data_IF_902244549828
#
_entry.id   IF_902244549828
#
_cell.length_a   1.000
_cell.length_b   1.000
_cell.length_c   1.000
_cell.angle_alpha   90.00
_cell.angle_beta   90.00
_cell.angle_gamma   90.00
#
_symmetry.space_group_name_H-M   'P 1'
#
loop_
_entity.id
_entity.type
_entity.pdbx_description
1 polymer ?
#
# COMPACT_ATOMS: atom_id res chain seq x y z
N UNK A 1 15.84 -1.35 -24.45
CA UNK A 1 15.83 -0.21 -25.19
C UNK A 1 16.53 1.30 -25.05
N UNK A 2 16.91 1.50 -25.51
CA UNK A 2 18.08 2.89 -24.97
C UNK A 2 16.92 4.44 -24.09
N UNK A 3 17.14 4.33 -22.65
CA UNK A 3 16.97 4.85 -21.93
C UNK A 3 16.77 6.65 -23.28
N UNK A 4 15.91 7.79 -22.87
CA UNK A 4 16.41 9.14 -23.99
C UNK A 4 16.01 10.13 -22.57
N UNK A 5 16.60 9.95 -21.70
CA UNK A 5 16.39 11.30 -20.37
C UNK A 5 16.88 12.76 -21.27
N UNK A 6 16.70 13.16 -21.95
CA UNK A 6 17.02 14.41 -22.59
C UNK A 6 15.23 14.79 -22.78
N UNK A 7 14.98 15.95 -21.85
CA UNK A 7 13.88 16.64 -21.98
C UNK A 7 13.97 17.11 -22.93
N UNK A 8 13.05 17.43 -23.94
CA UNK A 8 12.85 17.65 -25.79
C UNK A 8 12.64 19.58 -25.36
N UNK A 9 13.27 19.46 -26.28
CA UNK A 9 13.11 21.23 -26.63
C UNK A 9 11.88 22.21 -26.11
N UNK A 10 10.51 21.14 -26.18
CA UNK A 10 9.49 22.08 -26.01
C UNK A 10 9.15 21.96 -24.56
N UNK A 11 9.52 20.55 -23.99
CA UNK A 11 9.55 20.40 -22.50
C UNK A 11 10.39 21.03 -21.84
N UNK A 12 11.36 21.64 -22.03
CA UNK A 12 12.79 22.30 -21.20
C UNK A 12 11.90 23.69 -21.00
N UNK A 13 11.49 24.69 -22.37
CA UNK A 13 10.90 25.81 -22.46
C UNK A 13 9.59 26.14 -21.56
N UNK A 14 8.60 25.02 -21.41
CA UNK A 14 7.62 24.77 -21.11
C UNK A 14 8.17 24.78 -19.41
N UNK A 15 8.68 24.20 -18.76
CA UNK A 15 9.35 24.11 -17.58
C UNK A 15 9.97 25.29 -17.27
N UNK A 16 10.58 25.75 -17.76
CA UNK A 16 11.56 27.11 -17.66
C UNK A 16 10.35 28.13 -17.32
N UNK A 17 9.06 28.53 -17.69
CA UNK A 17 8.06 29.25 -17.87
C UNK A 17 7.13 29.10 -16.36
N UNK A 18 7.18 27.77 -16.62
CA UNK A 18 5.89 27.11 -15.73
C UNK A 18 6.41 27.11 -14.16
N UNK A 19 7.46 26.65 -13.80
CA UNK A 19 8.58 27.02 -12.56
C UNK A 19 8.42 28.36 -12.42
N UNK A 20 8.08 29.63 -12.94
CA UNK A 20 8.43 31.15 -12.28
C UNK A 20 6.71 31.21 -11.95
N UNK A 21 6.92 32.17 -10.57
CA UNK A 21 5.45 31.47 -9.59
C UNK A 21 4.40 32.48 -10.20
N UNK A 22 4.64 33.79 -11.18
CA UNK A 22 4.11 34.84 -11.56
C UNK A 22 3.29 33.83 -12.65
N UNK A 23 4.55 33.51 -14.02
CA UNK A 23 3.77 32.75 -15.07
C UNK A 23 2.68 31.62 -14.60
N UNK A 24 2.87 30.83 -13.63
CA UNK A 24 1.88 29.65 -13.19
C UNK A 24 0.72 30.62 -12.34
N UNK A 25 0.76 31.41 -12.19
CA UNK A 25 -0.09 32.46 -11.40
C UNK A 25 -1.38 32.78 -12.63
N UNK A 26 -1.04 33.41 -13.85
CA UNK A 26 -1.08 33.92 -14.63
C UNK A 26 -1.82 32.92 -15.39
N UNK A 27 -1.48 31.93 -15.85
CA UNK A 27 -1.70 30.33 -16.69
C UNK A 27 -2.99 29.72 -15.60
N UNK A 28 -2.95 29.51 -14.30
CA UNK A 28 -4.16 29.15 -13.38
C UNK A 28 -5.08 30.24 -13.47
N UNK A 29 -4.98 31.06 -13.48
CA UNK A 29 -5.90 32.68 -13.37
C UNK A 29 -6.93 32.50 -14.76
N UNK A 30 -6.27 32.24 -15.91
CA UNK A 30 -7.14 31.90 -17.18
C UNK A 30 -7.51 30.93 -17.81
N UNK A 31 -6.92 29.69 -16.97
CA UNK A 31 -6.99 28.26 -17.88
C UNK A 31 -7.60 27.53 -16.97
N UNK A 32 -7.64 27.84 -14.97
CA UNK A 32 -8.74 27.08 -14.26
C UNK A 32 -10.19 27.06 -14.07
N UNK A 33 -10.57 26.16 -14.08
CA UNK A 33 -12.41 26.39 -14.57
C UNK A 33 -12.44 27.40 -12.91
N UNK A 34 -13.93 28.53 -13.33
CA UNK A 34 -14.36 29.69 -12.83
C UNK A 34 -14.65 28.42 -11.45
N UNK A 35 -15.35 27.93 -10.94
CA UNK A 35 -15.57 26.88 -9.70
C UNK A 35 -14.34 27.03 -8.94
N UNK A 36 -13.32 26.00 -9.62
CA UNK A 36 -12.07 25.94 -9.15
C UNK A 36 -11.36 27.01 -8.65
N UNK A 37 -11.05 28.17 -9.61
CA UNK A 37 -10.74 29.07 -9.33
C UNK A 37 -11.12 30.02 -7.95
N UNK A 38 -12.43 30.10 -7.96
CA UNK A 38 -12.77 30.81 -6.61
C UNK A 38 -12.33 30.20 -5.51
N UNK A 39 -12.47 28.95 -5.19
CA UNK A 39 -11.20 28.56 -4.08
C UNK A 39 -9.77 28.55 -3.83
N UNK A 40 -8.99 28.85 -4.95
CA UNK A 40 -7.64 29.18 -4.94
C UNK A 40 -7.65 30.35 -4.29
N UNK A 41 -6.31 30.88 -3.46
CA UNK A 41 -5.89 32.28 -3.07
C UNK A 41 -4.33 31.80 -3.77
N UNK A 42 -4.62 32.18 -4.94
CA UNK A 42 -3.49 32.07 -6.02
C UNK A 42 -2.41 33.31 -5.91
N UNK A 43 -2.48 33.68 -4.87
CA UNK A 43 -1.37 34.21 -4.21
C UNK A 43 0.02 33.54 -3.46
N UNK A 44 -0.50 32.51 -2.77
CA UNK A 44 0.00 31.19 -2.11
C UNK A 44 0.74 30.44 -2.95
N UNK A 45 0.56 30.25 -4.36
CA UNK A 45 1.00 29.45 -4.95
C UNK A 45 2.71 29.10 -4.15
N UNK A 46 2.86 27.18 -4.48
CA UNK A 46 4.34 26.96 -4.06
C UNK A 46 4.40 25.76 -4.89
N UNK A 47 5.58 25.93 -5.45
CA UNK A 47 6.03 25.13 -5.91
C UNK A 47 6.70 23.44 -5.14
N UNK A 48 5.82 22.53 -5.71
CA UNK A 48 6.51 21.15 -4.91
C UNK A 48 7.09 20.30 -5.32
N UNK A 49 8.25 19.71 -4.87
CA UNK A 49 9.38 18.99 -5.16
C UNK A 49 8.85 17.83 -5.97
N UNK A 50 8.82 17.38 -7.35
CA UNK A 50 8.62 16.12 -8.11
C UNK A 50 9.32 14.68 -7.82
N UNK A 51 10.37 14.76 -7.41
CA UNK A 51 11.42 13.98 -7.33
C UNK A 51 11.66 12.58 -6.28
N UNK A 52 10.38 12.53 -5.88
CA UNK A 52 10.72 11.32 -4.35
C UNK A 52 9.45 10.65 -5.25
N UNK A 53 9.39 10.35 -6.26
CA UNK A 53 8.32 9.00 -6.78
C UNK A 53 9.05 7.77 -6.81
N UNK A 54 8.21 6.70 -6.41
CA UNK A 54 9.02 5.27 -6.78
C UNK A 54 9.78 5.23 -7.91
N UNK A 55 10.95 4.27 -7.77
CA UNK A 55 11.71 3.93 -8.67
C UNK A 55 11.36 3.44 -9.95
N UNK A 56 10.30 3.10 -10.08
CA UNK A 56 9.34 2.48 -11.15
C UNK A 56 8.87 3.09 -11.93
N UNK A 57 8.77 4.71 -10.98
CA UNK A 57 7.47 5.75 -11.81
C UNK A 57 8.41 6.54 -12.34
N UNK A 58 9.76 6.88 -11.32
CA UNK A 58 10.89 8.02 -11.75
C UNK A 58 11.07 8.43 -13.56
N UNK A 59 10.48 7.11 -14.66
CA UNK A 59 10.23 8.06 -16.09
C UNK A 59 9.23 8.93 -16.18
N UNK A 60 8.55 8.86 -15.61
CA UNK A 60 7.08 9.10 -15.57
C UNK A 60 6.05 10.28 -14.87
N UNK A 61 7.04 11.28 -14.58
CA UNK A 61 5.84 12.10 -13.57
C UNK A 61 6.15 13.25 -14.10
N UNK A 62 5.18 14.51 -13.58
CA UNK A 62 4.72 15.09 -14.20
C UNK A 62 5.65 16.35 -14.08
N UNK A 63 5.56 17.39 -14.92
CA UNK A 63 6.64 18.67 -15.34
C UNK A 63 6.44 19.48 -14.29
N UNK A 64 4.83 19.65 -13.54
CA UNK A 64 5.37 21.03 -12.66
C UNK A 64 3.95 20.38 -11.43
N UNK A 65 3.97 20.61 -10.78
CA UNK A 65 3.13 20.62 -9.54
C UNK A 65 3.16 21.82 -8.61
N UNK A 66 2.02 22.36 -8.71
CA UNK A 66 1.55 23.70 -7.57
C UNK A 66 0.85 23.31 -6.36
N UNK A 67 1.09 23.76 -5.15
CA UNK A 67 -0.01 23.61 -4.13
C UNK A 67 -0.57 25.26 -3.99
N UNK A 68 -1.93 25.30 -3.83
CA UNK A 68 -2.02 26.70 -3.39
C UNK A 68 -3.63 26.56 -2.17
N UNK A 69 -3.00 27.56 -1.18
CA UNK A 69 -3.98 27.51 -0.08
C UNK A 69 -5.71 27.69 -0.64
N UNK A 70 -6.32 26.64 -0.05
CA UNK A 70 -8.15 27.29 -0.20
C UNK A 70 -7.98 29.06 0.44
N UNK A 71 -8.95 29.93 -0.20
CA UNK A 71 -9.39 31.13 0.04
C UNK A 71 -10.33 31.08 1.39
N UNK A 72 -10.56 29.70 2.00
CA UNK A 72 -11.08 29.51 3.45
C UNK A 72 -9.84 29.29 4.50
N UNK A 73 -8.75 29.17 4.31
CA UNK A 73 -7.55 28.93 4.65
C UNK A 73 -7.46 27.32 5.21
N UNK A 74 -8.74 26.83 5.07
CA UNK A 74 -8.54 24.97 5.48
C UNK A 74 -8.54 24.25 4.34
N UNK A 75 -7.17 24.41 3.70
CA UNK A 75 -6.93 22.90 3.60
C UNK A 75 -5.50 23.56 1.65
N UNK A 76 -5.63 22.48 0.91
CA UNK A 76 -4.48 22.70 -0.23
C UNK A 76 -5.27 22.39 -1.24
N UNK A 77 -5.33 23.07 -2.60
CA UNK A 77 -5.62 22.46 -4.08
C UNK A 77 -4.55 22.57 -4.69
N UNK A 78 -4.22 21.35 -5.48
CA UNK A 78 -3.03 20.89 -6.04
C UNK A 78 -2.89 21.30 -7.67
N UNK A 79 -2.53 21.68 -8.18
CA UNK A 79 -2.78 21.96 -9.57
C UNK A 79 -1.24 20.73 -10.12
N UNK A 80 -1.79 19.89 -10.95
CA UNK A 80 -0.63 19.18 -11.34
C UNK A 80 -0.88 19.59 -13.27
N UNK A 81 0.37 19.77 -13.90
CA UNK A 81 0.52 20.39 -14.84
C UNK A 81 1.02 19.85 -15.99
N UNK A 82 0.54 19.35 -16.93
CA UNK A 82 1.50 18.19 -17.91
C UNK A 82 1.59 19.16 -18.91
N UNK A 83 3.23 18.73 -19.71
CA UNK A 83 2.99 19.31 -20.88
C UNK A 83 2.92 18.04 -22.32
N UNK A 84 2.54 18.30 -23.29
CA UNK A 84 2.62 17.69 -24.73
C UNK A 84 2.49 18.21 -25.59
N UNK A 85 3.89 17.94 -26.70
CA UNK A 85 3.76 18.16 -28.05
C UNK A 85 3.10 17.41 -29.13
N UNK A 86 2.92 15.95 -28.86
CA UNK A 86 2.08 14.72 -28.93
C UNK A 86 1.19 14.45 -28.56
N UNK A 87 0.22 14.31 -29.57
CA UNK A 87 -1.51 13.45 -28.82
C UNK A 87 -0.89 12.15 -28.22
N UNK A 88 -0.91 11.92 -27.32
CA UNK A 88 -1.48 10.82 -26.99
C UNK A 88 -2.74 10.06 -26.18
N UNK A 89 -2.86 8.95 -26.60
CA UNK A 89 -4.78 8.41 -26.33
C UNK A 89 -4.77 8.25 -25.16
N UNK A 90 -3.52 7.59 -23.66
CA UNK A 90 -4.21 7.60 -22.24
C UNK A 90 -3.97 8.70 -21.54
N UNK A 91 -3.76 9.41 -21.84
CA UNK A 91 -3.25 10.98 -21.52
C UNK A 91 -4.44 11.14 -19.75
N UNK A 92 -5.17 10.95 -20.37
CA UNK A 92 -6.51 11.07 -18.97
C UNK A 92 -6.51 10.66 -17.88
N UNK A 93 -5.80 8.71 -18.43
CA UNK A 93 -4.99 8.01 -17.01
C UNK A 93 -4.26 8.85 -16.51
N UNK A 94 -3.07 8.90 -17.61
CA UNK A 94 -2.10 9.13 -16.71
C UNK A 94 -2.02 10.82 -15.84
N UNK A 95 -2.90 11.56 -16.12
CA UNK A 95 -3.05 12.68 -15.17
C UNK A 95 -3.87 12.04 -14.17
N UNK A 96 -4.97 11.41 -13.78
CA UNK A 96 -5.02 10.57 -12.56
C UNK A 96 -4.30 10.05 -12.04
N UNK A 97 -3.64 9.08 -12.63
CA UNK A 97 -2.45 8.92 -11.96
C UNK A 97 -1.30 9.73 -11.53
N UNK A 98 -1.02 11.04 -11.76
CA UNK A 98 -0.40 12.53 -11.00
C UNK A 98 -1.62 12.49 -10.01
N UNK A 99 -3.06 12.87 -9.99
CA UNK A 99 -3.83 13.46 -9.46
C UNK A 99 -3.38 12.37 -8.08
N UNK A 100 -3.79 11.22 -7.91
CA UNK A 100 -3.88 10.37 -6.99
C UNK A 100 -2.52 10.35 -6.09
N UNK A 101 -1.08 10.58 -6.68
CA UNK A 101 0.48 10.44 -6.35
C UNK A 101 0.63 11.77 -5.47
N UNK A 102 -0.08 13.03 -6.08
CA UNK A 102 -0.59 14.22 -5.36
C UNK A 102 -1.24 14.23 -3.94
N UNK A 103 -2.37 13.58 -4.18
CA UNK A 103 -3.23 13.27 -3.47
C UNK A 103 -2.49 12.20 -1.90
N UNK A 104 -1.83 11.70 -2.49
CA UNK A 104 -0.85 10.40 -1.00
C UNK A 104 0.00 10.88 -0.81
N UNK A 105 0.85 12.29 -1.27
CA UNK A 105 1.98 12.32 -0.90
C UNK A 105 1.28 13.80 0.57
N UNK A 106 0.33 13.97 -0.27
CA UNK A 106 -0.45 14.91 0.42
C UNK A 106 -1.01 13.89 2.45
N UNK A 107 -1.34 13.27 2.24
CA UNK A 107 -1.24 12.06 3.23
C UNK A 107 -0.14 11.78 4.28
N UNK A 108 0.85 11.39 3.56
CA UNK A 108 2.28 11.32 3.98
C UNK A 108 2.93 12.17 4.33
N UNK A 109 2.54 13.46 4.36
CA UNK A 109 3.00 14.43 4.73
C UNK A 109 2.52 14.74 6.60
N UNK A 110 1.29 14.01 6.58
CA UNK A 110 0.44 13.96 8.08
C UNK A 110 -0.64 14.44 8.14
N UNK A 111 -1.07 14.61 6.82
CA UNK A 111 -2.98 15.09 6.46
C UNK A 111 -3.60 14.36 6.85
N UNK A 112 -4.99 14.50 7.62
CA UNK A 112 -5.73 13.92 7.86
C UNK A 112 -6.77 13.72 6.74
N UNK A 113 -6.70 14.69 5.70
CA UNK A 113 -7.47 14.57 5.04
C UNK A 113 -7.14 14.59 3.30
N UNK A 114 -7.89 13.91 1.96
CA UNK A 114 -6.97 13.93 0.74
C UNK A 114 -7.41 15.32 0.16
N UNK A 115 -6.71 16.28 -0.36
CA UNK A 115 -6.99 17.45 -0.82
C UNK A 115 -7.52 17.03 -2.36
N UNK A 116 -8.18 18.26 -2.84
CA UNK A 116 -8.55 18.43 -4.15
C UNK A 116 -7.18 18.24 -5.15
N UNK A 117 -6.67 17.50 -6.31
CA UNK A 117 -6.23 18.00 -7.40
C UNK A 117 -6.65 17.83 -8.84
N UNK A 118 -6.14 19.06 -9.23
CA UNK A 118 -6.67 19.66 -10.61
C UNK A 118 -5.28 18.79 -11.50
N UNK A 119 -5.67 17.83 -12.38
CA UNK A 119 -4.88 18.03 -13.46
C UNK A 119 -5.31 19.06 -14.85
N UNK A 120 -3.98 19.52 -15.40
CA UNK A 120 -4.26 19.99 -16.40
C UNK A 120 -3.50 19.81 -17.52
N UNK A 121 -3.76 19.83 -18.86
CA UNK A 121 -3.04 19.28 -19.86
C UNK A 121 -2.79 20.41 -20.73
N UNK A 122 -1.53 20.88 -20.99
CA UNK A 122 -0.78 21.68 -21.70
C UNK A 122 -0.56 20.83 -22.88
N UNK A 123 -1.49 21.22 -24.20
CA UNK A 123 -1.54 20.59 -25.31
C UNK A 123 -1.25 21.77 -26.64
N UNK A 124 0.02 21.00 -27.48
CA UNK A 124 0.64 21.86 -28.49
C UNK A 124 0.92 21.44 -29.46
N UNK A 125 0.38 19.81 -29.62
CA UNK A 125 1.08 19.39 -30.99
C UNK A 125 -0.03 19.54 -32.34
N UNK A 126 0.52 19.12 -33.18
CA UNK A 126 0.13 19.03 -34.54
C UNK A 126 -0.99 18.70 -34.87
N UNK A 127 -1.65 17.61 -34.49
CA UNK A 127 -3.30 16.97 -34.13
C UNK A 127 -3.83 18.17 -33.52
N UNK A 128 -4.69 18.51 -34.27
CA UNK A 128 -5.48 19.96 -33.84
C UNK A 128 -6.97 19.56 -34.31
N UNK A 129 -8.21 19.63 -33.46
CA UNK A 129 -7.52 19.88 -31.86
C UNK A 129 -7.49 18.43 -31.51
N UNK A 130 -7.20 18.60 -30.06
CA UNK A 130 -6.96 17.31 -29.40
C UNK A 130 -7.66 16.31 -29.52
N UNK A 131 -7.05 15.04 -29.48
CA UNK A 131 -8.24 13.90 -30.67
C UNK A 131 -8.63 12.84 -29.69
N UNK A 132 -8.39 13.11 -28.49
CA UNK A 132 -9.02 12.22 -26.96
C UNK A 132 -9.34 12.83 -26.03
N UNK A 133 -10.29 11.77 -24.82
CA UNK A 133 -10.82 12.67 -23.93
C UNK A 133 -9.81 12.74 -22.58
N UNK A 134 -10.44 13.57 -22.27
CA UNK A 134 -9.39 13.82 -20.82
C UNK A 134 -10.40 13.51 -19.72
N UNK A 135 -11.42 12.75 -19.87
CA UNK A 135 -12.16 12.00 -18.53
C UNK A 135 -11.29 10.72 -18.85
N UNK A 136 -10.43 9.98 -17.62
CA UNK A 136 -10.26 8.67 -17.82
C UNK A 136 -11.10 7.59 -17.98
N UNK A 137 -12.23 7.85 -17.00
CA UNK A 137 -13.95 6.73 -17.15
C UNK A 137 -14.23 6.69 -18.66
N UNK A 138 -13.54 7.19 -19.82
CA UNK A 138 -13.91 7.06 -21.46
C UNK A 138 -12.81 6.33 -21.85
N UNK A 139 -11.78 5.73 -21.26
CA UNK A 139 -10.89 4.87 -21.57
C UNK A 139 -10.80 3.60 -21.26
N UNK A 140 -12.21 3.39 -20.44
CA UNK A 140 -12.59 1.58 -20.67
C UNK A 140 -13.26 1.40 -21.25
N UNK A 141 -13.32 0.27 -21.77
CA UNK A 141 -14.19 -0.54 -22.84
C UNK A 141 -15.67 -0.84 -22.41
N UNK A 142 -16.06 -0.38 -21.13
CA UNK A 142 -17.54 0.16 -20.90
C UNK A 142 -17.24 1.45 -19.89
N UNK A 143 -17.29 2.47 -20.34
CA UNK A 143 -17.40 3.61 -19.56
C UNK A 143 -18.38 4.03 -18.33
N UNK A 144 -20.05 3.64 -19.14
CA UNK A 144 -21.21 3.52 -17.97
C UNK A 144 -20.82 2.84 -16.48
N UNK A 145 -20.15 1.43 -17.01
CA UNK A 145 -19.46 0.54 -15.63
C UNK A 145 -18.02 1.46 -15.19
N UNK A 146 -17.30 1.69 -15.79
CA UNK A 146 -16.27 2.94 -15.09
C UNK A 146 -17.09 3.64 -14.17
N UNK A 147 -17.95 4.73 -14.21
CA UNK A 147 -18.57 5.57 -13.73
C UNK A 147 -19.25 5.12 -12.24
N UNK A 148 -20.13 4.07 -12.63
CA UNK A 148 -20.59 3.02 -11.43
C UNK A 148 -19.56 2.87 -10.81
N UNK A 149 -19.08 2.61 -11.14
CA UNK A 149 -17.84 1.45 -10.34
C UNK A 149 -17.00 2.74 -9.41
N UNK A 150 -16.40 4.17 -10.14
CA UNK A 150 -15.92 5.01 -9.67
C UNK A 150 -16.19 6.24 -8.45
N UNK A 151 -17.68 6.68 -8.58
CA UNK A 151 -17.96 7.98 -8.58
C UNK A 151 -18.78 6.63 -7.08
N UNK A 152 -19.22 5.72 -7.05
CA UNK A 152 -20.30 5.61 -5.92
C UNK A 152 -19.31 4.52 -4.89
N UNK A 153 -19.66 4.34 -3.48
CA UNK A 153 -19.27 3.33 -2.18
C UNK A 153 -18.61 2.34 -3.20
N UNK A 154 -16.82 1.71 -3.04
CA UNK A 154 -16.70 0.92 -3.25
C UNK A 154 -17.40 -0.40 -2.60
N UNK A 155 -17.29 -1.76 -2.99
CA UNK A 155 -17.72 -2.73 -1.72
C UNK A 155 -16.97 -3.32 -1.32
N UNK A 156 -17.64 -3.25 -0.07
CA UNK A 156 -17.27 -3.99 1.54
C UNK A 156 -17.40 -5.04 1.42
N UNK A 157 -16.97 -6.06 1.94
CA UNK A 157 -17.00 -7.42 2.74
C UNK A 157 -16.61 -7.51 4.23
N UNK A 158 -17.77 -7.07 4.47
CA UNK A 158 -17.83 -6.64 6.10
C UNK A 158 -18.34 -7.73 7.12
N UNK A 159 -17.40 -9.03 7.49
CA UNK A 159 -17.42 -10.57 7.53
C UNK A 159 -18.09 -10.30 9.07
N UNK A 160 -17.62 -9.31 9.79
CA UNK A 160 -17.98 -8.93 11.05
C UNK A 160 -19.63 -8.68 11.74
N UNK A 161 -20.03 -8.75 9.90
CA UNK A 161 -22.14 -9.14 10.59
C UNK A 161 -22.52 -9.85 9.60
N UNK A 162 -21.80 -11.07 8.64
CA UNK A 162 -22.09 -11.72 7.99
C UNK A 162 -22.71 -12.95 9.00
N UNK A 163 -24.18 -13.74 8.92
CA UNK A 163 -24.48 -14.88 9.80
C UNK A 163 -23.58 -16.13 9.48
N UNK A 164 -22.95 -17.21 10.45
CA UNK A 164 -21.94 -17.76 10.38
C UNK A 164 -22.39 -19.16 9.28
N UNK A 165 -23.71 -19.30 9.50
CA UNK A 165 -24.52 -19.98 8.35
C UNK A 165 -24.33 -19.56 7.11
N UNK A 166 -24.24 -18.47 6.79
CA UNK A 166 -24.13 -17.40 5.14
C UNK A 166 -22.92 -17.92 4.80
N UNK A 167 -21.56 -17.79 6.02
CA UNK A 167 -20.06 -18.12 5.79
C UNK A 167 -20.26 -19.17 5.41
N UNK A 168 -20.97 -20.36 5.61
CA UNK A 168 -20.61 -21.63 5.75
C UNK A 168 -21.18 -21.99 3.88
N UNK A 169 -21.70 -21.34 3.39
CA UNK A 169 -22.22 -21.35 1.74
C UNK A 169 -21.30 -20.62 0.96
N UNK A 170 -19.98 -20.12 1.55
CA UNK A 170 -19.40 -19.24 0.54
C UNK A 170 -17.88 -20.01 0.01
N UNK A 171 -18.20 -21.16 0.17
CA UNK A 171 -17.44 -22.36 -0.71
C UNK A 171 -15.50 -22.10 -0.47
N UNK A 172 -14.82 -21.72 -0.91
CA UNK A 172 -13.40 -21.92 -1.15
C UNK A 172 -12.90 -20.27 0.06
N UNK A 173 -13.85 -19.65 0.10
CA UNK A 173 -13.61 -18.16 1.52
C UNK A 173 -13.87 -18.56 2.46
N UNK A 174 -15.08 -19.58 2.51
CA UNK A 174 -15.65 -19.50 3.68
C UNK A 174 -14.89 -19.63 5.01
N UNK A 175 -13.45 -20.35 4.75
CA UNK A 175 -12.86 -20.61 6.37
C UNK A 175 -11.79 -19.59 6.64
N UNK A 176 -11.37 -18.84 5.43
CA UNK A 176 -10.60 -17.71 5.84
C UNK A 176 -11.84 -16.85 7.24
N UNK A 177 -12.55 -16.45 6.01
CA UNK A 177 -14.03 -15.78 6.74
C UNK A 177 -14.22 -15.98 8.12
N UNK A 178 -14.37 -17.23 8.39
CA UNK A 178 -14.79 -17.69 9.62
C UNK A 178 -13.77 -17.76 10.92
N UNK A 179 -12.33 -17.77 10.59
CA UNK A 179 -11.33 -17.59 11.13
C UNK A 179 -11.13 -16.07 11.45
N UNK A 180 -11.03 -15.22 10.55
CA UNK A 180 -10.98 -13.85 10.73
C UNK A 180 -11.97 -13.24 11.43
N UNK A 181 -13.62 -13.77 11.34
CA UNK A 181 -14.59 -13.44 12.18
C UNK A 181 -14.13 -13.57 13.44
N UNK A 182 -13.46 -14.78 13.83
CA UNK A 182 -13.76 -15.05 15.45
C UNK A 182 -12.38 -15.25 16.20
N UNK A 183 -11.22 -14.54 15.45
CA UNK A 183 -10.00 -14.88 15.80
C UNK A 183 -9.66 -13.58 16.99
N UNK A 184 -10.90 -12.84 17.40
CA UNK A 184 -10.67 -12.36 18.89
C UNK A 184 -11.39 -13.02 19.65
N UNK A 185 -11.94 -14.05 19.38
CA UNK A 185 -13.28 -14.02 20.49
C UNK A 185 -13.06 -15.18 21.24
N UNK A 186 -13.31 -15.29 22.26
CA UNK A 186 -12.69 -16.11 24.10
C UNK A 186 -12.39 -17.26 23.40
N UNK A 187 -13.57 -17.61 22.49
CA UNK A 187 -13.77 -19.53 22.37
C UNK A 187 -13.81 -19.50 21.02
N UNK A 188 -12.90 -19.96 20.70
CA UNK A 188 -12.58 -20.50 19.28
C UNK A 188 -13.00 -21.65 19.24
N UNK A 189 -13.31 -22.90 20.32
CA UNK A 189 -13.46 -24.17 20.34
C UNK A 189 -15.24 -24.34 19.93
N UNK A 190 -15.96 -22.92 19.94
CA UNK A 190 -17.33 -23.28 19.37
C UNK A 190 -17.22 -23.02 17.59
N UNK A 191 -16.08 -23.23 17.25
CA UNK A 191 -16.17 -22.91 15.78
C UNK A 191 -15.26 -23.86 15.46
N UNK A 192 -15.19 -25.39 16.01
CA UNK A 192 -14.69 -26.27 15.85
C UNK A 192 -15.25 -27.14 14.63
N UNK A 193 -16.66 -27.57 15.22
CA UNK A 193 -17.79 -28.37 14.15
C UNK A 193 -17.42 -27.88 12.82
N UNK A 194 -17.74 -26.20 12.56
CA UNK A 194 -17.95 -25.55 11.49
C UNK A 194 -16.68 -25.42 10.79
N UNK A 195 -15.29 -25.27 11.06
CA UNK A 195 -14.20 -25.89 10.64
C UNK A 195 -14.28 -26.70 10.02
N UNK A 196 -13.96 -28.05 10.87
CA UNK A 196 -14.14 -29.23 10.61
C UNK A 196 -14.82 -29.64 9.21
N UNK A 197 -16.03 -29.05 9.38
CA UNK A 197 -17.04 -29.42 7.91
C UNK A 197 -16.77 -28.61 6.64
N UNK A 198 -16.23 -27.40 6.52
CA UNK A 198 -15.10 -26.91 5.85
C UNK A 198 -13.87 -27.41 5.26
N UNK A 199 -13.29 -27.98 6.17
CA UNK A 199 -11.84 -29.02 5.86
C UNK A 199 -12.12 -30.03 5.47
N UNK A 200 -13.20 -30.82 5.85
CA UNK A 200 -13.85 -32.08 5.46
C UNK A 200 -14.47 -31.84 3.41
N UNK A 201 -14.83 -30.40 3.00
CA UNK A 201 -15.46 -29.65 1.44
C UNK A 201 -14.41 -29.78 0.64
N UNK A 202 -12.73 -29.67 1.33
CA UNK A 202 -11.46 -30.44 0.14
C UNK A 202 -11.53 -29.07 -0.64
N UNK A 203 -12.14 -28.14 -0.31
CA UNK A 203 -11.80 -26.29 -1.01
C UNK A 203 -10.16 -25.93 -0.73
N UNK A 204 -9.79 -26.07 0.48
CA UNK A 204 -8.75 -25.69 1.14
C UNK A 204 -7.57 -26.89 0.79
N UNK A 205 -6.17 -25.58 0.30
CA UNK A 205 -5.21 -26.35 -0.07
C UNK A 205 -3.94 -26.04 1.12
N UNK A 206 -3.22 -27.05 0.92
CA UNK A 206 -1.91 -27.12 2.16
C UNK A 206 -1.38 -25.80 2.03
N UNK A 207 -1.27 -25.07 1.20
CA UNK A 207 -0.62 -23.34 1.53
C UNK A 207 -1.58 -22.69 2.04
N UNK A 208 -2.74 -22.71 1.64
CA UNK A 208 -3.62 -22.03 2.63
C UNK A 208 -3.77 -22.15 4.13
N UNK A 209 -3.96 -23.47 4.44
CA UNK A 209 -4.35 -24.23 5.69
C UNK A 209 -2.78 -23.73 6.69
N UNK A 210 -1.72 -24.18 5.78
CA UNK A 210 -0.53 -23.53 6.59
C UNK A 210 -0.68 -22.04 6.98
N UNK A 211 -0.93 -21.33 6.13
CA UNK A 211 -1.49 -19.88 6.29
C UNK A 211 -2.03 -19.86 7.21
N UNK A 212 -3.26 -20.47 7.20
CA UNK A 212 -4.11 -20.04 8.31
C UNK A 212 -3.60 -20.26 9.53
N UNK A 213 -2.80 -21.52 10.14
CA UNK A 213 -2.37 -21.76 11.10
C UNK A 213 -1.40 -21.23 11.64
N UNK A 214 -0.35 -20.63 10.58
CA UNK A 214 0.64 -19.40 10.94
C UNK A 214 -0.20 -18.34 11.39
N UNK A 215 -0.96 -17.40 10.96
CA UNK A 215 -2.14 -16.53 11.73
C UNK A 215 -2.60 -16.67 12.78
N UNK A 216 -3.17 -18.10 13.22
CA UNK A 216 -4.08 -18.32 14.07
C UNK A 216 -2.67 -18.50 15.58
N UNK A 217 -1.74 -18.80 15.01
CA UNK A 217 -0.74 -18.47 15.82
C UNK A 217 -0.34 -17.55 16.62
N UNK A 218 -0.21 -16.72 15.48
CA UNK A 218 0.58 -14.97 15.38
C UNK A 218 -0.69 -13.97 16.01
N UNK A 219 -1.87 -14.61 15.86
CA UNK A 219 -2.97 -13.40 16.31
C UNK A 219 -3.61 -14.21 17.52
N UNK A 220 -3.69 -15.35 17.80
CA UNK A 220 -4.79 -16.25 18.78
C UNK A 220 -3.85 -16.89 20.11
N UNK A 221 -4.16 -16.82 20.79
CA UNK A 221 -3.49 -17.57 22.33
C UNK A 221 -2.91 -18.82 21.75
N UNK A 222 -1.92 -19.13 21.87
CA UNK A 222 -1.19 -20.00 21.57
C UNK A 222 -1.18 -21.19 22.19
N UNK A 223 -2.03 -21.37 23.68
CA UNK A 223 -2.65 -22.70 24.51
C UNK A 223 -4.03 -23.16 23.63
N UNK A 224 -4.55 -22.44 23.39
CA UNK A 224 -5.83 -22.37 22.68
C UNK A 224 -5.57 -23.13 21.04
N UNK A 225 -5.05 -22.18 20.32
CA UNK A 225 -4.13 -22.72 19.44
C UNK A 225 -4.02 -24.54 19.07
N UNK A 226 -3.36 -25.01 20.43
CA UNK A 226 -2.99 -26.35 19.99
C UNK A 226 -3.78 -27.23 20.56
N UNK A 227 -5.27 -26.67 21.67
CA UNK A 227 -5.97 -27.56 21.43
C UNK A 227 -6.89 -27.34 20.59
N UNK A 228 -7.12 -26.46 19.72
CA UNK A 228 -7.83 -25.96 18.93
C UNK A 228 -7.68 -27.44 17.58
N UNK A 229 -6.40 -27.05 17.10
CA UNK A 229 -6.21 -28.58 16.27
C UNK A 229 -6.06 -29.53 16.60
N UNK A 230 -6.26 -29.68 17.87
CA UNK A 230 -6.04 -31.18 18.18
C UNK A 230 -7.92 -31.98 18.13
N UNK A 231 -8.40 -30.93 19.15
CA UNK A 231 -10.14 -30.78 18.61
C UNK A 231 -10.72 -31.32 17.02
N UNK A 232 -10.34 -30.26 16.20
CA UNK A 232 -10.27 -30.52 14.66
C UNK A 232 -9.68 -32.42 14.15
N UNK A 233 -8.68 -31.98 14.63
CA UNK A 233 -8.22 -33.59 14.57
C UNK A 233 -8.74 -34.79 14.90
N UNK A 234 -9.30 -34.68 15.52
CA UNK A 234 -9.69 -35.68 16.84
C UNK A 234 -11.78 -36.13 15.66
N UNK A 235 -12.20 -34.72 15.27
CA UNK A 235 -13.11 -34.65 14.72
C UNK A 235 -13.11 -35.19 13.72
N UNK A 236 -12.22 -34.71 12.54
CA UNK A 236 -11.82 -35.55 11.32
C UNK A 236 -10.51 -36.08 10.65
N UNK A 237 -10.67 -37.61 10.95
CA UNK A 237 -9.50 -38.51 10.85
C UNK A 237 -8.97 -38.22 9.65
N UNK A 238 -9.84 -38.18 8.42
CA UNK A 238 -9.55 -37.87 7.16
C UNK A 238 -7.94 -36.52 7.43
N UNK A 239 -7.98 -35.26 7.63
CA UNK A 239 -7.76 -34.22 7.66
C UNK A 239 -6.48 -34.64 8.74
N UNK A 240 -6.89 -35.47 10.18
CA UNK A 240 -5.83 -35.35 11.25
C UNK A 240 -3.85 -35.70 10.69
N UNK A 241 -3.62 -36.28 9.95
CA UNK A 241 -2.34 -36.29 9.20
C UNK A 241 -2.17 -35.22 8.35
N UNK A 242 -2.65 -34.54 7.62
CA UNK A 242 -2.68 -33.29 7.13
C UNK A 242 -2.28 -32.08 8.28
N UNK A 243 -3.08 -32.03 8.95
CA UNK A 243 -2.84 -31.35 9.93
C UNK A 243 -2.15 -31.24 11.20
N UNK A 244 -1.55 -32.45 11.39
CA UNK A 244 -1.01 -32.70 12.40
C UNK A 244 0.72 -32.50 11.68
N UNK A 245 0.91 -32.64 10.55
CA UNK A 245 2.40 -32.36 9.92
C UNK A 245 2.24 -31.29 9.13
N UNK A 246 1.46 -30.12 9.50
CA UNK A 246 1.47 -29.07 9.85
C UNK A 246 2.23 -28.17 10.57
N UNK A 247 0.92 -28.36 11.65
CA UNK A 247 1.49 -28.20 13.03
C UNK A 247 2.49 -28.34 13.33
N UNK A 248 3.25 -29.85 13.37
CA UNK A 248 4.55 -30.37 13.68
C UNK A 248 6.08 -29.34 12.79
N UNK A 249 5.46 -28.72 11.54
CA UNK A 249 6.19 -28.12 10.79
C UNK A 249 6.44 -26.92 11.06
N UNK A 250 4.93 -25.96 11.42
CA UNK A 250 5.25 -25.03 12.24
C UNK A 250 5.87 -24.91 13.59
N UNK A 251 5.99 -26.38 14.73
CA UNK A 251 6.65 -25.89 15.92
C UNK A 251 8.34 -26.03 15.64
N UNK A 252 8.72 -26.80 14.44
CA UNK A 252 10.18 -26.79 14.49
C UNK A 252 10.69 -25.53 14.01
N UNK A 253 9.63 -24.69 12.85
CA UNK A 253 10.16 -23.62 12.32
C UNK A 253 10.00 -22.22 13.19
N UNK A 254 9.52 -22.69 14.00
CA UNK A 254 9.23 -21.36 15.52
C UNK A 254 10.37 -21.84 16.51
N UNK A 255 10.44 -22.91 16.69
CA UNK A 255 11.70 -23.38 17.47
C UNK A 255 12.97 -23.31 16.93
N UNK A 256 13.46 -23.26 15.57
CA UNK A 256 14.31 -22.75 14.71
C UNK A 256 14.93 -21.15 15.05
N UNK A 257 13.56 -20.14 14.70
CA UNK A 257 13.53 -19.10 14.86
C UNK A 257 14.29 -18.89 16.46
N UNK A 258 12.47 -19.29 17.32
CA UNK A 258 13.65 -18.56 18.39
C UNK A 258 14.62 -19.03 18.72
N UNK A 259 15.45 -20.07 18.60
CA UNK A 259 16.92 -20.94 18.96
C UNK A 259 17.62 -19.28 17.95
N UNK A 260 17.45 -18.75 17.20
CA UNK A 260 18.37 -17.93 16.02
C UNK A 260 18.21 -16.47 16.81
N UNK A 261 17.22 -16.31 17.10
CA UNK A 261 16.58 -14.95 17.88
C UNK A 261 17.64 -14.88 19.32
N UNK A 262 17.57 -16.19 20.29
CA UNK A 262 18.03 -16.33 21.20
C UNK A 262 20.01 -15.90 20.94
N UNK A 263 20.13 -16.86 20.22
CA UNK A 263 21.58 -16.82 20.02
C UNK A 263 21.88 -15.48 19.96
N UNK A 264 21.11 -14.49 18.91
CA UNK A 264 21.30 -12.88 18.42
C UNK A 264 21.58 -12.10 19.62
N UNK A 265 20.27 -12.33 20.75
CA UNK A 265 20.58 -11.93 21.39
C UNK A 265 21.95 -12.09 22.12
N UNK A 266 22.14 -13.35 22.71
CA UNK A 266 23.19 -14.05 23.49
C UNK A 266 24.37 -13.07 23.07
N UNK A 267 24.87 -13.13 21.74
CA UNK A 267 25.58 -12.39 20.86
C UNK A 267 25.26 -10.89 21.11
N UNK A 268 24.52 -10.63 21.35
CA UNK A 268 24.68 -9.27 21.59
C UNK A 268 24.78 -8.54 22.96
N UNK A 269 24.20 -9.34 23.50
CA UNK A 269 24.89 -9.29 25.52
C UNK A 269 25.79 -9.97 25.75
N UNK A 270 26.48 -10.40 24.79
CA UNK A 270 28.19 -10.65 25.35
C UNK A 270 29.29 -9.44 23.96
N UNK A 271 28.11 -9.31 22.99
CA UNK A 271 29.23 -7.89 22.69
C UNK A 271 29.12 -6.42 23.11
N UNK A 272 28.04 -6.23 23.90
CA UNK A 272 28.01 -5.21 25.12
C UNK A 272 28.60 -4.84 26.19
N UNK A 273 29.00 -6.58 26.83
CA UNK A 273 29.91 -6.93 27.92
C UNK A 273 31.63 -6.76 27.38
N UNK A 274 31.38 -7.21 26.66
CA UNK A 274 33.09 -7.03 25.93
C UNK A 274 33.48 -5.60 25.67
N UNK A 275 32.59 -4.37 24.94
CA UNK A 275 32.64 -2.82 25.24
C UNK A 275 32.53 -2.59 26.16
N UNK A 276 31.83 -2.47 27.11
CA UNK A 276 31.87 -2.71 28.80
C UNK A 276 33.31 -2.72 29.25
N UNK A 277 33.98 -3.70 28.76
CA UNK A 277 35.74 -4.14 29.29
C UNK A 277 36.36 -3.42 28.43
N UNK A 278 35.99 -2.96 27.41
CA UNK A 278 36.83 -1.69 26.87
C UNK A 278 38.14 -2.57 25.59
N UNK A 279 37.35 -3.46 25.19
CA UNK A 279 37.91 -4.65 23.70
C UNK A 279 37.27 -3.49 22.84
N UNK A 280 38.04 -3.44 21.73
CA UNK A 280 37.92 -2.44 20.22
C UNK A 280 36.68 -2.93 20.12
N UNK A 281 36.02 -1.77 19.31
CA UNK A 281 35.00 -2.32 18.68
C UNK A 281 35.11 -3.44 17.28
N UNK A 282 35.79 -3.03 16.76
CA UNK A 282 36.33 -4.16 15.33
C UNK A 282 36.16 -5.34 16.09
N UNK A 283 37.35 -5.13 16.73
CA UNK A 283 37.42 -6.62 17.38
C UNK A 283 35.95 -7.51 18.27
N UNK A 284 35.38 -6.78 18.43
CA UNK A 284 33.81 -7.29 19.12
C UNK A 284 32.77 -7.80 17.99
N UNK A 285 33.02 -6.87 16.53
CA UNK A 285 31.91 -6.69 15.71
C UNK A 285 32.57 -8.26 15.25
N UNK A 286 33.85 -8.24 14.57
CA UNK A 286 34.46 -9.69 13.87
C UNK A 286 34.32 -10.96 15.39
N UNK A 287 34.33 -10.73 16.76
CA UNK A 287 34.19 -12.14 17.41
C UNK A 287 32.86 -12.41 17.58
N UNK A 288 31.62 -11.75 17.03
CA UNK A 288 30.32 -11.91 17.43
C UNK A 288 29.27 -11.95 16.27
N UNK A 289 30.17 -12.05 15.28
CA UNK A 289 29.73 -11.86 13.46
C UNK A 289 28.29 -10.85 13.87
N UNK A 290 27.96 -9.64 14.37
CA UNK A 290 27.24 -8.85 14.63
C UNK A 290 27.69 -7.43 13.28
N UNK A 291 26.31 -6.80 13.16
CA UNK A 291 26.87 -5.94 12.14
C UNK A 291 26.69 -4.15 13.42
N UNK A 292 26.82 -3.32 12.85
CA UNK A 292 27.07 -1.81 12.96
C UNK A 292 25.32 -2.06 13.62
N UNK A 293 24.77 -1.96 12.70
CA UNK A 293 23.19 -1.76 13.18
C UNK A 293 22.83 -2.73 14.22
N UNK A 294 23.06 -3.76 14.57
CA UNK A 294 22.63 -4.76 15.26
C UNK A 294 22.82 -4.05 17.07
N UNK A 295 24.32 -3.68 17.25
CA UNK A 295 24.23 -2.66 18.30
C UNK A 295 24.02 -1.40 18.52
N UNK A 296 23.85 -0.38 17.16
CA UNK A 296 22.75 0.45 17.43
C UNK A 296 21.41 0.53 17.82
N UNK A 297 20.90 -0.08 17.32
CA UNK A 297 19.57 -0.87 17.86
C UNK A 297 19.27 -0.94 19.62
N UNK A 298 20.30 -1.52 19.93
CA UNK A 298 20.39 -1.86 21.59
C UNK A 298 21.23 -0.57 22.42
N UNK A 299 21.37 0.18 21.92
CA UNK A 299 22.57 1.87 23.05
C UNK A 299 21.28 2.43 23.34
N UNK A 300 20.25 1.80 24.56
CA UNK A 300 19.81 2.79 25.02
C UNK A 300 19.82 2.25 26.69
#
# INVERSE_FOLDING_TARGET
MTESTTSSPHDAVFKTFMFTPETARDFLEIHLPEPLRKLCNLQTLRLEPTSFIEKSLRAYYSDVLWSVETSDGDGYIYCVIEHQSSAEKNMAFRLMRYATAAMQRHLDKGYDRVPLVVPLLFYHGETSPYPYSLNWLDEFDDPQLARQLYTEAFPLVDITIVPDDEIMQHRRIALLELIQKHIRDRDLIGMVDRITTLLVRGFTNDSQLQTLFNYLLQCGDTSRFTRFIEEIAERSPLQKERLMTIAERLRQEGHQIGWQEGMHEQAIKIALRMLEQGIDRDQVLAATQLSEADLAANNH
#
